data_IF_756968538274
#
_entry.id   IF_756968538274
#
_cell.length_a   1.000
_cell.length_b   1.000
_cell.length_c   1.000
_cell.angle_alpha   90.00
_cell.angle_beta   90.00
_cell.angle_gamma   90.00
#
_symmetry.space_group_name_H-M   'P 1'
#
loop_
_entity.id
_entity.type
_entity.pdbx_description
1 polymer ?
#
# COMPACT_ATOMS: atom_id res chain seq x y z
N UNK A 1 -7.16 13.43 -28.86
CA UNK A 1 -6.42 12.17 -27.80
C UNK A 1 -7.07 11.30 -27.49
N UNK A 2 -7.15 10.33 -27.98
CA UNK A 2 -8.44 8.79 -27.09
C UNK A 2 -6.87 8.38 -26.59
N UNK A 3 -7.01 9.07 -25.06
CA UNK A 3 -6.42 7.90 -24.50
C UNK A 3 -6.89 6.60 -23.92
N UNK A 4 -6.67 5.52 -24.26
CA UNK A 4 -7.19 4.75 -23.75
C UNK A 4 -7.27 4.31 -22.41
N UNK A 5 -7.98 4.94 -21.16
CA UNK A 5 -7.75 4.91 -19.71
C UNK A 5 -8.05 3.15 -19.49
N UNK A 6 -6.23 2.80 -19.25
CA UNK A 6 -6.35 1.41 -18.79
C UNK A 6 -7.19 0.78 -17.34
N UNK A 7 -7.38 0.00 -17.05
CA UNK A 7 -8.27 -0.56 -16.00
C UNK A 7 -7.07 0.37 -14.30
N UNK A 8 -6.22 -0.22 -14.71
CA UNK A 8 -5.09 0.52 -13.56
C UNK A 8 -5.02 2.07 -13.10
N UNK A 9 -5.37 2.99 -14.49
CA UNK A 9 -5.64 4.23 -13.92
C UNK A 9 -6.73 4.71 -13.01
N UNK A 10 -7.69 4.06 -13.76
CA UNK A 10 -8.94 3.66 -12.73
C UNK A 10 -8.89 3.60 -10.84
N UNK A 11 -7.86 2.29 -10.87
CA UNK A 11 -7.80 1.80 -9.51
C UNK A 11 -6.46 2.91 -8.87
N UNK A 12 -5.47 3.44 -9.54
CA UNK A 12 -5.09 4.39 -9.06
C UNK A 12 -6.00 5.78 -8.54
N UNK A 13 -6.89 6.71 -9.61
CA UNK A 13 -7.50 7.41 -9.37
C UNK A 13 -8.42 7.32 -8.25
N UNK A 14 -9.32 5.87 -7.62
CA UNK A 14 -9.44 5.49 -6.91
C UNK A 14 -9.35 5.75 -5.78
N UNK A 15 -8.21 4.94 -5.47
CA UNK A 15 -6.95 4.37 -4.52
C UNK A 15 -6.43 6.23 -3.62
N UNK A 16 -6.20 6.89 -5.03
CA UNK A 16 -6.26 8.59 -4.43
C UNK A 16 -7.30 9.46 -3.60
N UNK A 17 -8.44 8.74 -4.49
CA UNK A 17 -9.84 9.30 -3.68
C UNK A 17 -9.70 8.83 -2.35
N UNK A 18 -9.86 7.57 -1.94
CA UNK A 18 -9.68 7.06 -0.80
C UNK A 18 -8.65 7.35 0.57
N UNK A 19 -7.44 7.69 -0.13
CA UNK A 19 -6.57 8.37 1.01
C UNK A 19 -6.72 9.57 0.69
N UNK A 20 -7.34 10.77 0.22
CA UNK A 20 -7.60 12.04 0.96
C UNK A 20 -8.98 11.70 1.80
N UNK A 21 -10.02 10.58 1.62
CA UNK A 21 -10.83 10.36 2.50
C UNK A 21 -10.32 10.25 3.87
N UNK A 22 -9.54 9.41 4.08
CA UNK A 22 -8.88 8.54 4.95
C UNK A 22 -7.85 9.79 5.52
N UNK A 23 -7.84 10.58 5.10
CA UNK A 23 -6.92 11.83 5.78
C UNK A 23 -7.87 12.88 6.55
N UNK A 24 -9.09 13.11 5.26
CA UNK A 24 -10.36 13.68 6.11
C UNK A 24 -10.57 12.85 7.79
N UNK A 25 -11.16 11.44 7.29
CA UNK A 25 -11.22 10.95 8.56
C UNK A 25 -10.53 10.37 9.70
N UNK A 26 -9.27 11.30 9.91
CA UNK A 26 -8.08 11.07 10.53
C UNK A 26 -8.21 12.19 11.16
N UNK A 27 -8.45 13.65 10.70
CA UNK A 27 -8.13 14.78 10.85
C UNK A 27 -9.37 15.42 11.39
N UNK A 28 -10.78 14.85 11.47
CA UNK A 28 -12.00 14.75 12.41
C UNK A 28 -11.60 14.58 13.91
N UNK A 29 -11.36 15.55 14.48
CA UNK A 29 -11.37 15.46 15.92
C UNK A 29 -12.70 14.88 16.86
N UNK A 30 -13.76 14.42 16.56
CA UNK A 30 -14.95 14.22 16.74
C UNK A 30 -14.95 13.19 17.46
N UNK A 31 -14.27 12.09 17.02
CA UNK A 31 -14.41 10.49 17.58
C UNK A 31 -13.03 9.64 17.07
N UNK A 32 -12.41 9.04 18.09
CA UNK A 32 -11.49 8.18 18.34
C UNK A 32 -11.93 7.02 18.01
N UNK A 33 -12.82 6.43 17.60
CA UNK A 33 -13.17 5.62 16.77
C UNK A 33 -13.08 5.84 15.00
N UNK A 34 -13.45 6.89 14.57
CA UNK A 34 -13.36 7.45 13.41
C UNK A 34 -12.10 7.37 12.89
N UNK A 35 -11.14 8.17 13.65
CA UNK A 35 -9.57 8.31 13.72
C UNK A 35 -9.11 7.01 13.68
N UNK A 36 -9.54 5.95 14.35
CA UNK A 36 -8.62 4.62 14.11
C UNK A 36 -8.92 4.06 12.77
N UNK A 37 -10.21 3.97 12.65
CA UNK A 37 -10.56 3.78 10.75
C UNK A 37 -10.07 4.09 10.18
N UNK A 38 -10.23 5.25 9.86
CA UNK A 38 -9.37 6.55 9.12
C UNK A 38 -7.78 5.64 8.92
N UNK A 39 -7.40 5.76 10.35
CA UNK A 39 -5.98 5.16 10.03
C UNK A 39 -5.89 3.86 9.48
N UNK A 40 -6.55 2.52 9.86
CA UNK A 40 -6.25 1.29 9.12
C UNK A 40 -6.98 1.51 7.64
N UNK A 41 -7.28 2.21 7.26
CA UNK A 41 -8.17 2.87 5.73
C UNK A 41 -6.68 3.47 5.07
N UNK A 42 -6.19 4.21 5.63
CA UNK A 42 -5.07 4.74 5.45
C UNK A 42 -3.59 3.56 5.04
N UNK A 43 -3.66 2.87 5.44
CA UNK A 43 -2.07 1.78 6.13
C UNK A 43 -2.82 1.02 4.67
N UNK A 44 -4.25 0.46 4.46
CA UNK A 44 -4.41 -0.49 3.57
C UNK A 44 -4.46 0.04 2.45
N UNK A 45 -5.00 1.34 2.37
CA UNK A 45 -4.44 2.14 0.43
C UNK A 45 -3.57 2.38 0.84
N UNK A 46 -2.29 2.49 1.55
CA UNK A 46 -1.04 2.38 0.90
C UNK A 46 -0.36 1.52 0.76
N UNK A 47 -0.69 0.16 1.54
CA UNK A 47 -0.04 -0.75 0.76
C UNK A 47 -0.50 -1.04 -0.62
N UNK A 48 -1.88 -0.62 -1.15
CA UNK A 48 -2.64 -1.22 -2.63
C UNK A 48 -1.57 -0.32 -3.21
N UNK A 49 -1.65 0.82 -3.13
CA UNK A 49 -0.65 2.37 -3.33
C UNK A 49 0.78 1.57 -3.94
N UNK A 50 1.40 0.81 -3.42
CA UNK A 50 2.54 0.10 -3.57
C UNK A 50 2.66 -0.84 -4.64
N UNK A 51 1.78 -1.46 -4.87
CA UNK A 51 1.23 -2.15 -5.37
C UNK A 51 0.86 -1.72 -6.53
N UNK A 52 0.07 -1.37 -6.99
CA UNK A 52 -0.83 -0.49 -8.06
C UNK A 52 -0.44 0.47 -8.53
N UNK A 53 0.35 1.09 -7.61
CA UNK A 53 0.82 2.49 -7.85
C UNK A 53 1.77 2.21 -8.96
N UNK A 54 2.66 1.23 -8.97
CA UNK A 54 3.92 1.05 -9.55
C UNK A 54 3.64 -0.16 -10.72
N UNK A 55 2.55 -0.13 -11.07
CA UNK A 55 2.31 -1.05 -12.80
C UNK A 55 2.06 -0.42 -13.54
N UNK A 56 2.79 -0.83 -14.32
CA UNK A 56 3.13 0.00 -15.95
C UNK A 56 1.66 0.00 -16.77
N UNK A 57 1.19 0.97 -16.66
CA UNK A 57 -0.67 0.91 -17.52
C UNK A 57 -0.78 0.36 -19.07
N UNK A 58 0.00 -0.22 -19.61
CA UNK A 58 0.23 -1.05 -20.62
C UNK A 58 -0.24 -2.98 -20.38
N UNK A 59 0.02 -2.92 -19.28
CA UNK A 59 -0.48 -4.62 -18.88
C UNK A 59 -1.61 -5.43 -18.72
N UNK A 60 -2.39 -6.53 -19.16
CA UNK A 60 -3.55 -7.23 -19.28
C UNK A 60 -4.04 -7.29 -17.36
N UNK A 61 -4.91 -7.01 -16.82
CA UNK A 61 -5.53 -7.14 -15.34
C UNK A 61 -4.68 -8.42 -14.70
N UNK A 62 -4.94 -9.73 -15.29
CA UNK A 62 -4.55 -10.98 -15.16
C UNK A 62 -2.80 -10.74 -14.29
N UNK A 63 -1.98 -9.86 -15.63
CA UNK A 63 -0.18 -9.51 -15.29
C UNK A 63 -0.22 -8.42 -14.50
N UNK A 64 -0.94 -7.76 -14.48
CA UNK A 64 -0.60 -6.79 -13.45
C UNK A 64 -1.21 -6.92 -12.15
N UNK A 65 -2.48 -8.12 -11.54
CA UNK A 65 -2.53 -8.66 -10.34
C UNK A 65 -1.30 -9.57 -9.73
N UNK A 66 -0.67 -10.06 -11.24
CA UNK A 66 0.87 -10.85 -10.64
C UNK A 66 1.77 -10.06 -10.21
N UNK A 67 1.88 -9.34 -11.22
CA UNK A 67 2.85 -8.29 -10.53
C UNK A 67 3.05 -7.57 -9.19
N UNK A 68 2.03 -7.01 -8.99
CA UNK A 68 1.08 -6.69 -7.16
C UNK A 68 1.27 -7.44 -6.28
N UNK A 69 1.15 -9.44 -6.55
CA UNK A 69 1.50 -9.99 -5.70
C UNK A 69 2.99 -10.50 -5.34
N UNK A 70 3.39 -10.26 -6.59
CA UNK A 70 5.24 -10.17 -6.31
C UNK A 70 5.51 -9.18 -5.88
N UNK A 71 5.63 -7.92 -5.87
CA UNK A 71 5.57 -6.76 -5.12
C UNK A 71 5.21 -7.21 -3.35
N UNK A 72 3.74 -7.60 -3.58
CA UNK A 72 3.73 -7.86 -2.08
C UNK A 72 4.44 -8.72 -1.48
N UNK A 73 4.71 -9.69 -2.06
CA UNK A 73 5.83 -10.77 -1.72
C UNK A 73 7.00 -10.46 -1.33
N UNK A 74 7.63 -10.14 -2.22
CA UNK A 74 8.87 -8.90 -2.07
C UNK A 74 8.94 -7.85 -0.67
N UNK A 75 8.02 -7.00 -0.62
CA UNK A 75 7.61 -6.45 0.46
C UNK A 75 7.77 -7.09 1.53
N UNK A 76 6.97 -8.52 1.64
CA UNK A 76 6.79 -9.29 2.52
C UNK A 76 8.55 -10.04 3.21
N UNK A 77 8.68 -10.20 2.16
CA UNK A 77 10.20 -11.16 2.52
C UNK A 77 11.42 -10.23 3.02
N UNK A 78 11.30 -9.02 2.33
CA UNK A 78 12.15 -7.75 2.93
C UNK A 78 12.00 -7.84 4.49
N UNK A 79 10.63 -6.97 4.89
CA UNK A 79 10.04 -6.78 6.34
C UNK A 79 10.42 -7.86 7.02
N UNK A 80 10.06 -9.16 6.45
CA UNK A 80 10.42 -10.60 7.27
C UNK A 80 11.50 -10.63 8.30
N UNK A 81 12.31 -10.45 6.87
CA UNK A 81 13.99 -10.79 7.04
C UNK A 81 14.44 -9.39 8.14
N UNK A 82 13.83 -8.29 7.99
CA UNK A 82 14.25 -7.32 8.51
C UNK A 82 13.95 -7.71 10.27
N UNK A 83 12.55 -7.98 10.62
CA UNK A 83 12.21 -8.63 11.82
C UNK A 83 12.55 -9.88 12.63
N UNK A 84 13.56 -10.73 11.90
CA UNK A 84 14.25 -11.43 11.88
C UNK A 84 15.51 -11.62 12.46
N UNK A 85 16.22 -10.76 11.45
CA UNK A 85 17.59 -9.85 11.80
C UNK A 85 18.01 -9.11 12.67
N UNK A 86 16.73 -8.20 12.76
CA UNK A 86 16.85 -7.10 13.94
C UNK A 86 17.19 -7.52 15.61
N UNK A 87 16.31 -8.76 16.04
CA UNK A 87 16.74 -9.29 17.32
C UNK A 87 18.57 -9.83 17.04
N UNK A 88 19.05 -10.87 16.36
CA UNK A 88 20.25 -10.79 15.65
C UNK A 88 21.39 -9.91 16.27
N UNK A 89 20.86 -8.74 15.35
CA UNK A 89 22.26 -7.53 15.58
C UNK A 89 22.03 -6.96 16.60
N UNK A 90 20.86 -7.09 17.51
CA UNK A 90 20.59 -6.60 19.18
C UNK A 90 21.80 -7.67 19.92
N UNK A 91 21.57 -8.58 19.75
CA UNK A 91 22.06 -9.62 20.16
C UNK A 91 23.78 -9.49 20.29
N UNK A 92 23.86 -9.02 18.48
CA UNK A 92 25.78 -8.93 18.10
C UNK A 92 26.11 -7.75 19.51
N UNK A 93 25.66 -6.70 19.09
CA UNK A 93 26.12 -5.40 19.62
C UNK A 93 25.57 -5.50 21.54
N UNK A 94 25.16 -6.58 22.02
CA UNK A 94 25.25 -6.18 23.41
C UNK A 94 25.88 -7.72 23.74
N UNK A 95 26.69 -8.03 23.30
CA UNK A 95 27.47 -9.34 23.44
C UNK A 95 29.03 -8.97 23.38
#
# INVERSE_FOLDING_TARGET
MDRKRYFSDYMHDILIVLLVLSMILIAQQLSIKVYKWGIILLVFCTFLQIGFGNIPEKTPFWKSMKITGIAFGIIFLVFGLGIVIAPMLIKLTRG
#
